data_IF_431805117493
#
_entry.id   IF_431805117493
#
_cell.length_a   1.000
_cell.length_b   1.000
_cell.length_c   1.000
_cell.angle_alpha   90.00
_cell.angle_beta   90.00
_cell.angle_gamma   90.00
#
_symmetry.space_group_name_H-M   'P 1'
#
loop_
_entity.id
_entity.type
_entity.pdbx_description
1 polymer ?
#
# COMPACT_ATOMS: atom_id res chain seq x y z
N UNK A 1 -3.46 -6.08 8.45
CA UNK A 1 -3.27 -6.85 9.56
C UNK A 1 -2.91 -7.09 10.26
N UNK A 2 -2.92 -6.93 11.76
CA UNK A 2 -1.21 -7.24 12.60
C UNK A 2 -1.39 -7.99 13.39
N UNK A 3 -0.62 -9.04 13.61
CA UNK A 3 0.07 -10.36 14.67
C UNK A 3 0.79 -9.80 15.63
N UNK A 4 0.61 -10.24 16.58
CA UNK A 4 1.22 -9.96 17.79
C UNK A 4 2.36 -11.74 18.18
N UNK A 5 3.18 -11.42 16.77
CA UNK A 5 4.30 -12.69 16.88
C UNK A 5 5.15 -13.08 17.71
N UNK A 6 5.39 -14.16 18.76
CA UNK A 6 6.33 -14.24 19.22
C UNK A 6 7.74 -15.02 18.54
N UNK A 7 7.10 -16.23 17.45
CA UNK A 7 8.32 -16.43 16.59
C UNK A 7 8.08 -16.21 15.34
N UNK A 8 8.29 -14.82 15.23
CA UNK A 8 8.14 -14.00 13.91
C UNK A 8 8.72 -15.10 12.88
N UNK A 9 9.65 -15.78 12.62
CA UNK A 9 10.17 -16.61 11.32
C UNK A 9 8.94 -17.90 10.90
N UNK A 10 8.50 -17.95 11.76
CA UNK A 10 7.57 -19.10 11.68
C UNK A 10 6.59 -18.80 11.44
N UNK A 11 6.04 -17.89 11.88
CA UNK A 11 4.29 -16.88 11.54
C UNK A 11 4.41 -16.11 9.94
N UNK A 12 5.50 -15.92 9.88
CA UNK A 12 5.86 -15.05 8.60
C UNK A 12 5.83 -16.38 7.31
N UNK A 13 6.74 -17.50 7.60
CA UNK A 13 6.58 -18.67 6.78
C UNK A 13 5.38 -19.28 6.45
N UNK A 14 4.46 -19.41 7.76
CA UNK A 14 2.51 -20.03 7.28
C UNK A 14 1.93 -18.81 6.94
N UNK A 15 2.44 -17.62 7.02
CA UNK A 15 1.39 -16.71 6.23
C UNK A 15 1.90 -16.33 4.66
N UNK A 16 3.55 -16.59 4.49
CA UNK A 16 3.83 -16.44 3.30
C UNK A 16 3.39 -17.74 2.44
N UNK A 17 2.67 -19.33 2.67
CA UNK A 17 2.83 -20.05 1.87
C UNK A 17 1.04 -19.76 0.94
N UNK A 18 0.55 -19.09 1.63
CA UNK A 18 -1.02 -18.52 1.31
C UNK A 18 -0.83 -18.34 -0.06
N UNK A 19 -0.71 -18.44 -1.15
CA UNK A 19 -0.94 -17.76 -2.76
C UNK A 19 -2.33 -17.55 -2.89
N UNK A 20 -3.38 -18.45 -2.03
CA UNK A 20 -4.78 -17.76 -1.84
C UNK A 20 -5.21 -16.52 -1.53
N UNK A 21 -4.32 -16.09 -0.46
CA UNK A 21 -4.59 -14.97 -0.31
C UNK A 21 -4.18 -13.54 -0.52
N UNK A 22 -3.55 -14.17 -1.29
CA UNK A 22 -2.87 -12.93 -2.77
C UNK A 22 -2.14 -12.13 -1.97
N UNK A 23 -0.92 -12.64 -0.50
CA UNK A 23 -0.24 -11.89 0.41
C UNK A 23 0.95 -11.00 0.10
N UNK A 24 0.72 -9.91 -0.80
CA UNK A 24 1.73 -9.15 -1.50
C UNK A 24 2.84 -8.33 -0.30
N UNK A 25 2.34 -8.41 0.48
CA UNK A 25 3.49 -7.62 1.65
C UNK A 25 2.87 -8.14 2.94
N UNK A 26 4.26 -8.64 3.31
CA UNK A 26 4.70 -8.94 4.94
C UNK A 26 5.61 -8.67 5.50
N UNK A 27 5.55 -7.67 6.39
CA UNK A 27 6.44 -6.96 7.53
C UNK A 27 6.57 -6.55 8.71
N UNK A 28 7.95 -7.38 9.02
CA UNK A 28 8.63 -7.00 10.64
C UNK A 28 8.33 -5.53 10.92
N UNK A 29 7.41 -5.04 11.75
CA UNK A 29 7.56 -3.72 12.12
C UNK A 29 7.68 -3.35 14.13
N UNK A 30 8.24 -2.32 14.05
CA UNK A 30 8.28 -1.64 15.28
C UNK A 30 6.71 -1.45 16.02
N UNK A 31 5.97 -2.45 16.71
CA UNK A 31 4.93 -2.25 17.38
C UNK A 31 4.18 -3.08 18.25
N UNK A 32 3.79 -3.41 18.83
CA UNK A 32 3.23 -4.31 19.48
C UNK A 32 2.95 -5.14 18.73
N UNK A 33 1.57 -5.06 17.77
CA UNK A 33 1.78 -6.12 16.73
C UNK A 33 2.62 -5.39 15.55
N UNK A 34 3.66 -6.90 15.74
CA UNK A 34 5.05 -7.07 15.46
C UNK A 34 4.99 -7.34 13.75
N UNK A 35 4.11 -8.30 13.64
CA UNK A 35 3.95 -9.04 12.35
C UNK A 35 2.90 -8.27 11.22
N UNK A 36 2.82 -7.33 10.46
CA UNK A 36 1.92 -6.85 9.59
C UNK A 36 2.00 -7.06 7.87
N UNK A 37 0.77 -7.92 7.56
CA UNK A 37 0.78 -8.59 6.27
C UNK A 37 -0.80 -7.81 5.85
N UNK A 38 -0.46 -8.19 4.70
CA UNK A 38 -1.98 -7.45 3.77
C UNK A 38 -2.32 -9.18 3.32
N UNK A 39 -3.84 -8.84 3.11
CA UNK A 39 -4.43 -10.44 2.13
C UNK A 39 -5.76 -9.33 1.35
N UNK A 40 -6.09 -10.37 0.53
CA UNK A 40 -7.01 -9.81 -0.55
C UNK A 40 -8.70 -11.03 -0.01
N UNK A 41 -9.53 -10.53 -0.03
CA UNK A 41 -10.65 -11.27 0.05
C UNK A 41 -11.89 -10.51 -0.86
N UNK A 42 -12.69 -11.14 -1.07
CA UNK A 42 -14.22 -10.45 -1.73
C UNK A 42 -14.72 -9.47 -1.27
N UNK A 43 -15.04 -8.99 0.67
CA UNK A 43 -16.01 -8.77 1.53
C UNK A 43 -14.94 -8.81 2.49
N UNK A 44 -15.93 -8.43 4.19
CA UNK A 44 -14.72 -8.30 5.17
C UNK A 44 -14.99 -9.13 5.55
N UNK A 45 -16.23 -10.42 5.51
CA UNK A 45 -16.07 -11.41 6.39
C UNK A 45 -15.34 -12.25 5.65
N UNK A 46 -15.29 -12.58 4.82
CA UNK A 46 -14.27 -13.41 3.98
C UNK A 46 -12.87 -13.39 4.63
N UNK A 47 -12.64 -11.76 4.55
CA UNK A 47 -11.07 -11.41 5.34
C UNK A 47 -11.06 -11.76 6.72
N UNK A 48 -12.11 -11.74 7.33
CA UNK A 48 -12.26 -11.79 8.91
C UNK A 48 -11.62 -13.56 9.20
N UNK A 49 -12.16 -14.37 8.16
CA UNK A 49 -12.67 -16.02 8.15
C UNK A 49 -11.03 -16.60 8.12
N UNK A 50 -10.45 -15.72 7.04
CA UNK A 50 -9.27 -16.09 6.90
C UNK A 50 -8.12 -15.51 7.97
N UNK A 51 -8.34 -14.64 8.31
CA UNK A 51 -7.17 -14.14 9.15
C UNK A 51 -7.71 -15.05 10.48
N UNK A 52 -8.83 -15.04 10.82
CA UNK A 52 -8.98 -16.46 12.27
C UNK A 52 -8.55 -17.60 11.90
N UNK A 53 -8.93 -17.59 10.81
CA UNK A 53 -8.32 -19.45 10.19
C UNK A 53 -6.39 -19.61 10.09
N UNK A 54 -5.92 -18.39 10.06
CA UNK A 54 -3.96 -17.82 9.92
C UNK A 54 -3.70 -17.69 11.14
N UNK A 55 -4.24 -17.15 12.38
CA UNK A 55 -3.79 -16.94 13.47
C UNK A 55 -3.94 -17.90 14.05
N UNK A 56 -5.02 -19.15 14.17
CA UNK A 56 -5.29 -20.42 14.81
C UNK A 56 -3.68 -21.44 14.24
N UNK A 57 -3.55 -21.00 12.85
CA UNK A 57 -2.39 -22.23 12.12
C UNK A 57 -0.81 -21.72 12.89
N UNK A 58 -1.04 -20.35 12.80
CA UNK A 58 0.36 -19.38 13.42
C UNK A 58 0.48 -19.73 15.12
N UNK A 59 -0.64 -20.27 15.49
CA UNK A 59 -0.63 -20.01 17.23
C UNK A 59 -0.11 -18.41 17.96
N UNK A 60 -1.28 -18.18 16.91
CA UNK A 60 -1.16 -16.21 17.72
C UNK A 60 -2.33 -15.87 18.46
N UNK A 61 -2.81 -15.69 19.12
CA UNK A 61 -3.60 -15.06 20.15
C UNK A 61 -3.79 -14.18 19.90
N UNK A 62 -3.19 -12.90 19.60
CA UNK A 62 -3.36 -11.24 19.68
C UNK A 62 -3.16 -10.99 18.37
N UNK A 63 -4.40 -10.74 17.64
CA UNK A 63 -4.05 -10.23 16.40
C UNK A 63 -5.39 -8.69 16.29
N UNK A 64 -5.22 -7.96 15.28
CA UNK A 64 -6.09 -7.06 14.54
C UNK A 64 -6.18 -7.35 13.45
N UNK A 65 -7.42 -7.41 12.44
CA UNK A 65 -8.35 -6.93 11.52
C UNK A 65 -8.48 -5.57 10.71
N UNK A 66 -8.07 -4.87 10.08
CA UNK A 66 -8.10 -3.49 9.81
C UNK A 66 -8.35 -3.74 8.42
N UNK A 67 -9.60 -3.70 7.76
CA UNK A 67 -10.32 -3.58 6.78
C UNK A 67 -9.80 -2.28 5.98
N UNK A 68 -9.23 -2.53 4.94
CA UNK A 68 -9.45 -0.80 3.90
C UNK A 68 -10.54 -0.54 3.46
N UNK A 69 -11.20 0.90 4.44
CA UNK A 69 -12.46 1.48 3.72
C UNK A 69 -12.28 1.84 2.78
N UNK A 70 -11.32 3.23 2.47
CA UNK A 70 -10.97 3.90 1.28
C UNK A 70 -9.31 4.52 1.22
N UNK A 71 -9.03 4.44 -0.11
CA UNK A 71 -7.69 4.45 -0.51
C UNK A 71 -7.96 5.85 -1.28
N UNK A 72 -7.42 7.00 -0.36
CA UNK A 72 -7.09 8.31 -0.90
C UNK A 72 -5.70 8.89 -2.26
N UNK A 73 -4.72 7.95 -1.79
CA UNK A 73 -3.74 7.95 -2.76
C UNK A 73 -2.71 6.58 -2.50
N UNK A 74 -2.47 6.53 -3.84
CA UNK A 74 -1.60 5.04 -4.20
C UNK A 74 -0.50 5.56 -5.09
N UNK A 75 0.74 5.98 -4.61
CA UNK A 75 1.75 6.35 -5.91
C UNK A 75 3.44 6.52 -5.42
N UNK A 76 3.73 5.61 -5.35
CA UNK A 76 5.23 5.13 -4.52
C UNK A 76 6.39 6.04 -5.82
N UNK A 77 6.50 6.95 -6.05
CA UNK A 77 7.72 7.74 -6.42
C UNK A 77 8.52 8.36 -4.97
N UNK A 78 9.82 8.37 -5.74
CA UNK A 78 11.28 8.99 -5.17
C UNK A 78 11.89 10.11 -5.59
N UNK A 79 12.16 11.18 -4.71
CA UNK A 79 12.54 12.32 -5.03
C UNK A 79 14.45 11.94 -4.70
N UNK A 80 14.95 11.88 -5.43
CA UNK A 80 16.32 10.95 -5.03
C UNK A 80 17.30 12.21 -4.68
N UNK A 81 17.03 14.04 -4.88
CA UNK A 81 17.83 15.13 -4.74
C UNK A 81 17.19 15.08 -3.30
N UNK A 82 16.17 14.69 -2.53
CA UNK A 82 15.70 15.64 -1.37
C UNK A 82 16.03 14.32 -0.35
N UNK A 83 16.45 12.92 -0.94
CA UNK A 83 15.88 11.77 -0.05
C UNK A 83 14.83 11.12 0.57
N UNK A 84 14.16 11.74 0.16
CA UNK A 84 12.31 11.25 0.77
C UNK A 84 11.36 11.04 -0.57
N UNK A 85 10.45 10.39 -0.81
CA UNK A 85 9.48 10.02 -1.40
C UNK A 85 8.65 11.45 -1.95
N UNK A 86 8.01 11.41 -2.73
CA UNK A 86 7.31 12.64 -3.66
C UNK A 86 6.64 11.88 -5.04
N UNK A 87 5.57 12.93 -4.49
CA UNK A 87 4.29 12.15 -5.62
C UNK A 87 3.73 13.41 -5.67
N UNK A 88 3.12 14.08 -6.96
CA UNK A 88 1.94 14.82 -6.68
C UNK A 88 0.93 14.55 -7.20
N UNK A 89 0.53 13.20 -7.65
CA UNK A 89 -0.95 12.57 -7.85
C UNK A 89 -1.85 13.24 -6.86
N UNK A 90 -2.67 13.38 -7.38
CA UNK A 90 -4.17 13.78 -6.75
C UNK A 90 -4.85 12.74 -5.80
N UNK A 91 -6.05 12.79 -5.56
CA UNK A 91 -7.33 11.73 -5.36
C UNK A 91 -7.35 10.67 -6.01
N UNK A 92 -7.17 9.65 -5.59
CA UNK A 92 -7.64 8.58 -6.09
C UNK A 92 -9.22 8.27 -6.06
N UNK A 93 -9.53 8.05 -7.30
CA UNK A 93 -11.42 7.89 -7.51
C UNK A 93 -11.63 6.66 -6.58
N UNK A 94 -13.08 6.93 -6.59
CA UNK A 94 -13.79 6.08 -5.33
C UNK A 94 -14.07 4.54 -6.13
N UNK A 95 -14.35 4.91 -7.26
CA UNK A 95 -14.53 3.41 -8.40
C UNK A 95 -13.74 3.44 -9.55
N UNK A 96 -13.19 2.09 -9.86
CA UNK A 96 -12.63 2.39 -11.28
C UNK A 96 -13.82 1.03 -11.95
N UNK A 97 -14.11 1.35 -13.49
CA UNK A 97 -15.15 0.29 -13.91
C UNK A 97 -14.09 -0.89 -13.99
N UNK A 98 -14.93 -2.14 -13.99
CA UNK A 98 -14.12 -3.47 -13.95
C UNK A 98 -13.62 -3.43 -15.83
N UNK A 99 -12.81 -4.42 -15.61
CA UNK A 99 -12.08 -4.67 -17.14
C UNK A 99 -13.41 -4.81 -18.62
N UNK A 100 -14.27 -6.34 -17.95
CA UNK A 100 -15.50 -6.60 -18.53
C UNK A 100 -15.99 -5.37 -19.05
N UNK A 101 -16.41 -4.36 -17.86
CA UNK A 101 -17.29 -3.44 -18.09
C UNK A 101 -16.37 -2.52 -19.79
N UNK A 102 -15.23 -2.51 -19.76
CA UNK A 102 -14.22 -1.69 -20.49
C UNK A 102 -14.08 -2.33 -22.03
N UNK A 103 -14.61 -3.70 -21.97
CA UNK A 103 -14.63 -4.83 -23.10
C UNK A 103 -13.21 -4.91 -23.25
N UNK A 104 -12.17 -4.82 -22.06
CA UNK A 104 -10.77 -5.35 -22.48
C UNK A 104 -11.17 -7.30 -21.71
N UNK A 105 -10.10 -7.71 -22.49
CA UNK A 105 -9.19 -9.21 -22.34
C UNK A 105 -8.28 -9.18 -21.01
N UNK A 106 -8.80 -9.42 -19.48
CA UNK A 106 -8.16 -9.57 -18.08
C UNK A 106 -6.84 -9.96 -19.01
N UNK A 107 -6.05 -10.69 -19.40
CA UNK A 107 -4.94 -11.73 -19.85
C UNK A 107 -3.71 -10.96 -20.63
N UNK A 108 -4.46 -9.79 -21.46
CA UNK A 108 -3.87 -8.71 -22.32
C UNK A 108 -3.78 -7.32 -21.06
N UNK A 109 -4.86 -7.38 -20.45
CA UNK A 109 -4.03 -6.53 -19.64
C UNK A 109 -3.00 -6.52 -18.73
N UNK A 110 -3.39 -7.54 -17.77
CA UNK A 110 -2.65 -8.74 -17.14
C UNK A 110 -1.03 -8.80 -18.18
N UNK A 111 -0.78 -8.98 -18.89
CA UNK A 111 0.57 -8.49 -19.80
C UNK A 111 0.95 -7.47 -19.82
N UNK A 112 0.95 -6.55 -19.52
CA UNK A 112 0.59 -4.42 -19.57
C UNK A 112 1.47 -4.78 -18.96
N UNK A 113 1.26 -5.50 -17.18
CA UNK A 113 1.54 -4.98 -16.09
C UNK A 113 3.48 -5.28 -16.06
N UNK A 114 3.90 -5.99 -16.75
CA UNK A 114 5.14 -6.62 -16.80
C UNK A 114 6.16 -6.52 -18.16
N UNK A 115 6.37 -5.67 -18.66
CA UNK A 115 7.00 -5.31 -20.29
C UNK A 115 8.84 -5.72 -20.25
N UNK A 116 8.92 -6.46 -21.06
CA UNK A 116 10.42 -6.81 -21.17
C UNK A 116 10.76 -5.45 -21.88
N UNK A 117 12.28 -4.81 -21.34
CA UNK A 117 13.14 -3.51 -21.90
C UNK A 117 13.91 -4.19 -23.56
N UNK A 118 12.66 -3.84 -24.38
CA UNK A 118 13.29 -4.00 -25.97
C UNK A 118 12.85 -2.62 -26.65
N UNK A 119 13.59 -2.95 -27.89
CA UNK A 119 12.81 -1.88 -28.63
C UNK A 119 11.42 -1.51 -29.23
N UNK A 120 10.66 -2.94 -29.41
CA UNK A 120 9.55 -2.73 -29.67
C UNK A 120 8.68 -3.99 -28.57
N UNK A 121 8.43 -2.77 -27.52
CA UNK A 121 7.83 -4.16 -26.47
C UNK A 121 6.92 -4.41 -26.17
N UNK A 122 5.95 -3.74 -27.02
CA UNK A 122 4.48 -4.01 -27.46
C UNK A 122 4.09 -5.02 -28.79
N UNK A 123 5.12 -5.56 -29.54
CA UNK A 123 5.56 -6.41 -30.77
C UNK A 123 4.94 -7.51 -30.04
N UNK A 124 4.98 -8.29 -28.87
CA UNK A 124 4.67 -9.21 -28.24
C UNK A 124 2.54 -9.49 -28.65
N UNK A 125 2.62 -8.43 -28.13
CA UNK A 125 0.80 -8.37 -28.50
C UNK A 125 0.39 -8.42 -29.88
N UNK A 126 -0.39 -10.01 -30.64
CA UNK A 126 -0.94 -9.42 -31.58
C UNK A 126 -2.02 -8.57 -32.45
N UNK A 127 -1.31 -7.76 -32.13
CA UNK A 127 -1.78 -6.12 -32.04
C UNK A 127 -1.18 -5.13 -32.77
N UNK A 128 -1.59 -4.35 -33.87
CA UNK A 128 -0.68 -2.96 -33.96
C UNK A 128 -0.08 -2.59 -32.70
N UNK A 129 0.90 -1.95 -32.84
CA UNK A 129 1.29 -1.39 -31.13
C UNK A 129 0.77 -0.10 -31.00
N UNK A 130 0.62 0.56 -32.06
CA UNK A 130 -0.48 1.86 -32.50
C UNK A 130 -1.55 1.50 -31.11
N UNK A 131 -2.57 0.33 -31.65
CA UNK A 131 -3.95 -0.13 -30.96
C UNK A 131 -3.36 -0.28 -29.45
N UNK A 132 -2.62 -1.06 -29.47
CA UNK A 132 -2.23 -1.17 -27.74
C UNK A 132 -1.90 -0.20 -26.73
N UNK A 133 -1.22 1.05 -27.40
CA UNK A 133 -0.60 2.55 -26.94
C UNK A 133 -2.18 2.85 -26.61
N UNK A 134 -3.10 2.90 -27.86
CA UNK A 134 -4.50 3.35 -27.52
C UNK A 134 -5.09 3.24 -25.75
N UNK A 135 -5.20 1.81 -26.12
CA UNK A 135 -5.61 0.57 -25.12
C UNK A 135 -5.15 1.45 -23.35
N UNK A 136 -3.89 1.70 -23.63
CA UNK A 136 -3.11 2.04 -22.03
C UNK A 136 -3.13 3.11 -21.69
N UNK A 137 -3.53 4.02 -22.91
CA UNK A 137 -3.92 5.36 -22.83
C UNK A 137 -5.35 5.88 -22.42
N UNK A 138 -6.17 4.87 -22.63
CA UNK A 138 -7.54 4.33 -21.99
C UNK A 138 -7.63 4.01 -20.90
N UNK A 139 -7.24 2.64 -20.40
CA UNK A 139 -7.39 2.68 -18.79
C UNK A 139 -6.55 3.46 -18.11
N UNK A 140 -5.25 3.83 -18.25
CA UNK A 140 -5.03 5.47 -17.98
C UNK A 140 -5.65 6.43 -17.50
N UNK A 141 -7.03 6.52 -18.35
CA UNK A 141 -7.63 7.89 -18.43
C UNK A 141 -8.87 7.53 -17.77
N UNK A 142 -9.14 5.97 -17.61
CA UNK A 142 -9.85 5.14 -16.72
C UNK A 142 -9.96 4.87 -15.45
N UNK A 143 -9.01 5.74 -15.09
CA UNK A 143 -8.21 5.34 -13.67
C UNK A 143 -8.31 3.77 -13.35
N UNK A 144 -7.88 2.66 -14.56
CA UNK A 144 -7.47 1.61 -14.02
C UNK A 144 -6.84 1.38 -14.21
N UNK A 145 -5.59 1.83 -14.84
CA UNK A 145 -4.03 1.99 -15.51
C UNK A 145 -3.85 3.43 -14.28
N UNK A 146 -2.78 2.82 -13.02
CA UNK A 146 -2.32 4.14 -12.38
C UNK A 146 -1.07 4.79 -12.94
N UNK A 147 -0.27 3.82 -13.11
CA UNK A 147 0.88 4.65 -14.23
C UNK A 147 1.45 3.62 -14.97
N UNK A 148 2.60 4.30 -15.78
CA UNK A 148 3.32 3.17 -16.87
C UNK A 148 5.04 3.54 -16.62
N UNK A 149 5.42 2.90 -15.67
CA UNK A 149 6.64 3.83 -15.08
C UNK A 149 7.54 2.40 -14.91
N UNK A 150 9.35 2.57 -15.08
CA UNK A 150 10.21 1.44 -14.56
C UNK A 150 9.95 1.80 -12.44
N UNK A 151 9.96 0.49 -12.20
CA UNK A 151 10.03 0.37 -10.59
C UNK A 151 11.12 0.26 -10.09
N UNK A 152 11.91 1.41 -9.25
CA UNK A 152 13.09 1.09 -8.19
C UNK A 152 12.86 0.30 -7.68
N UNK A 153 13.96 -0.65 -7.02
CA UNK A 153 14.78 -1.15 -5.80
C UNK A 153 14.86 -0.15 -4.94
N UNK A 154 13.97 -0.02 -4.05
CA UNK A 154 14.31 1.18 -2.77
C UNK A 154 15.29 1.23 -2.25
N UNK A 155 16.07 0.13 -1.79
CA UNK A 155 17.12 -0.32 -0.71
C UNK A 155 18.32 -0.33 -1.62
N UNK A 156 18.46 -0.06 -3.18
CA UNK A 156 19.49 -0.29 -4.07
C UNK A 156 19.56 1.01 -4.40
N UNK A 157 18.57 2.29 -4.52
CA UNK A 157 18.76 3.56 -4.44
C UNK A 157 18.87 4.27 -3.04
N UNK A 158 18.87 3.91 -2.08
CA UNK A 158 19.55 4.30 -0.97
C UNK A 158 18.20 4.60 -0.22
N UNK A 159 17.24 4.30 -0.12
CA UNK A 159 15.67 4.65 0.55
C UNK A 159 15.84 3.01 1.69
N UNK A 160 16.01 3.40 2.72
CA UNK A 160 16.18 2.44 3.40
C UNK A 160 15.14 2.19 4.81
N UNK A 161 14.64 3.83 4.94
CA UNK A 161 13.50 3.95 5.64
C UNK A 161 12.47 3.73 5.19
N UNK A 162 11.41 3.04 5.99
CA UNK A 162 10.24 2.87 5.49
C UNK A 162 9.12 3.38 7.11
N UNK A 163 8.48 4.40 6.77
CA UNK A 163 7.95 4.69 7.85
C UNK A 163 6.30 4.67 7.33
N UNK A 164 5.68 3.91 8.25
CA UNK A 164 3.99 3.95 8.14
C UNK A 164 3.26 4.93 9.12
N UNK A 165 2.85 5.99 9.38
CA UNK A 165 2.33 6.65 10.33
C UNK A 165 1.00 6.36 10.45
N UNK A 166 0.66 6.30 11.52
CA UNK A 166 -0.85 5.98 11.58
C UNK A 166 -1.36 7.25 12.81
N UNK A 167 -2.71 7.71 12.56
CA UNK A 167 -2.82 9.00 12.95
C UNK A 167 -4.76 8.31 13.84
N UNK A 168 -4.22 9.37 14.99
CA UNK A 168 -5.47 9.07 15.90
C UNK A 168 -6.22 10.53 15.59
N UNK A 169 -7.70 10.52 15.35
CA UNK A 169 -8.69 11.36 15.16
C UNK A 169 -9.74 11.81 15.63
N UNK A 170 -10.28 13.39 16.12
CA UNK A 170 -10.92 13.71 16.78
C UNK A 170 -12.14 13.87 15.51
N UNK A 171 -11.57 14.84 14.33
CA UNK A 171 -11.79 14.86 13.17
C UNK A 171 -12.29 13.80 12.36
N UNK A 172 -13.49 14.02 11.12
CA UNK A 172 -13.54 13.11 10.13
C UNK A 172 -12.83 12.67 9.47
N UNK A 173 -11.86 11.62 9.45
CA UNK A 173 -11.00 10.95 8.34
C UNK A 173 -10.76 11.62 7.45
N UNK A 174 -11.71 11.94 6.38
CA UNK A 174 -11.90 12.22 5.13
C UNK A 174 -11.49 13.87 5.10
N UNK A 175 -11.69 14.46 6.03
CA UNK A 175 -11.65 16.26 6.46
C UNK A 175 -9.40 15.76 6.30
N UNK A 176 -9.07 15.21 7.14
CA UNK A 176 -7.72 15.18 7.64
C UNK A 176 -7.04 14.44 6.33
N UNK A 177 -7.63 13.65 5.37
CA UNK A 177 -7.43 12.65 4.08
C UNK A 177 -6.64 13.84 3.37
N UNK A 178 -8.16 14.39 3.26
CA UNK A 178 -7.71 15.79 1.89
C UNK A 178 -6.93 16.80 2.15
N UNK A 179 -6.32 17.13 3.75
CA UNK A 179 -4.94 18.00 4.36
C UNK A 179 -4.20 17.55 4.02
N UNK A 180 -3.70 16.23 4.21
CA UNK A 180 -2.43 15.42 4.17
C UNK A 180 -2.47 15.32 2.42
N UNK A 181 -3.28 15.20 1.25
CA UNK A 181 -2.64 15.24 -0.04
C UNK A 181 -2.61 16.35 0.00
N UNK A 182 -2.57 17.39 0.15
CA UNK A 182 -2.70 19.13 0.10
C UNK A 182 -1.41 19.31 0.11
N UNK A 183 -1.06 18.97 1.37
CA UNK A 183 0.06 19.59 2.09
C UNK A 183 1.38 19.14 1.91
N UNK A 184 1.40 17.38 1.63
CA UNK A 184 2.32 16.37 1.98
C UNK A 184 2.66 15.93 0.59
N UNK A 185 3.01 16.02 -0.06
CA UNK A 185 3.66 15.28 -1.08
C UNK A 185 4.32 14.22 -1.21
N UNK A 186 5.31 14.13 -0.08
CA UNK A 186 6.14 12.80 0.36
C UNK A 186 5.20 11.97 0.52
N UNK A 187 3.80 11.73 0.93
CA UNK A 187 2.94 10.50 1.49
C UNK A 187 2.64 10.23 -0.10
N UNK A 188 2.78 8.56 -0.20
CA UNK A 188 3.01 7.39 -1.35
C UNK A 188 1.75 6.82 -0.82
N UNK A 189 1.42 6.56 0.41
CA UNK A 189 0.16 5.79 0.33
C UNK A 189 -0.57 6.86 1.28
N UNK A 190 -1.98 6.72 1.25
CA UNK A 190 -2.80 7.69 2.24
C UNK A 190 -4.52 6.92 1.89
N UNK A 191 -4.25 5.73 3.18
CA UNK A 191 -5.43 4.70 3.23
C UNK A 191 -6.23 5.39 4.56
N UNK A 192 -7.27 5.31 4.43
CA UNK A 192 -8.89 5.08 5.49
C UNK A 192 -9.08 3.48 5.68
N UNK A 193 -8.59 3.26 7.26
CA UNK A 193 -9.18 1.76 7.71
C UNK A 193 -10.48 1.73 8.70
N UNK A 194 -11.21 0.77 8.62
CA UNK A 194 -11.94 0.70 9.63
C UNK A 194 -11.09 0.37 11.12
N UNK A 195 -11.49 0.48 12.24
CA UNK A 195 -10.96 0.84 13.19
C UNK A 195 -12.09 -0.55 14.32
N UNK A 196 -10.64 -0.64 14.87
CA UNK A 196 -11.28 -1.85 15.90
C UNK A 196 -10.75 -1.60 17.20
N UNK A 197 -11.30 -1.67 18.24
CA UNK A 197 -11.20 -1.63 19.87
C UNK A 197 -10.04 -1.51 19.81
N UNK A 198 -9.33 -2.98 19.55
CA UNK A 198 -7.63 -2.56 19.75
C UNK A 198 -6.70 -1.98 19.38
N UNK A 199 -7.34 -1.05 18.23
CA UNK A 199 -6.08 -0.20 16.91
C UNK A 199 -7.41 0.68 16.32
N UNK A 200 -7.89 1.56 17.41
CA UNK A 200 -8.36 3.06 16.95
C UNK A 200 -7.43 3.73 16.08
N UNK A 201 -6.91 3.62 14.75
CA UNK A 201 -6.24 4.14 14.05
C UNK A 201 -7.00 4.80 12.80
N UNK A 202 -8.12 5.52 12.46
CA UNK A 202 -8.44 5.19 11.43
C UNK A 202 -7.66 5.62 9.86
N UNK A 203 -6.62 6.48 9.51
CA UNK A 203 -6.12 6.94 8.97
C UNK A 203 -4.51 6.54 8.71
N UNK A 204 -4.02 6.40 7.12
CA UNK A 204 -2.34 5.67 7.52
C UNK A 204 -1.63 6.51 6.56
N UNK A 205 -0.15 6.75 6.59
CA UNK A 205 -0.06 6.62 5.38
C UNK A 205 1.45 6.56 5.27
N UNK A 206 2.31 6.19 3.76
CA UNK A 206 3.53 5.98 3.86
C UNK A 206 4.41 7.07 3.75
N UNK A 207 5.54 7.10 4.47
CA UNK A 207 6.46 7.93 3.81
C UNK A 207 8.00 7.49 3.68
N UNK A 208 8.84 6.93 2.35
CA UNK A 208 10.30 6.52 2.26
C UNK A 208 10.86 7.60 2.61
N UNK A 209 12.08 6.86 2.97
CA UNK A 209 13.51 7.99 3.14
C UNK A 209 14.49 7.48 3.03
N UNK A 210 15.64 8.11 2.50
CA UNK A 210 17.14 7.70 3.03
C UNK A 210 17.41 7.20 4.38
N UNK A 211 16.72 8.30 5.10
CA UNK A 211 16.98 8.04 6.60
C UNK A 211 15.77 8.77 7.66
N UNK A 212 15.53 9.16 8.95
CA UNK A 212 14.33 8.56 9.67
C UNK A 212 13.79 10.43 9.78
N UNK A 213 14.76 10.94 9.52
CA UNK A 213 14.81 12.66 10.02
C UNK A 213 13.65 12.92 9.27
N UNK A 214 13.53 13.31 7.91
CA UNK A 214 12.33 13.90 6.67
C UNK A 214 10.70 13.12 7.24
N UNK A 215 11.10 11.92 7.70
CA UNK A 215 9.66 10.88 8.05
C UNK A 215 9.33 11.77 9.53
N UNK A 216 10.19 11.98 10.39
CA UNK A 216 10.00 12.70 11.71
C UNK A 216 9.40 13.98 11.80
N UNK A 217 9.89 14.74 10.58
CA UNK A 217 9.91 16.22 10.55
C UNK A 217 7.95 16.32 9.96
N UNK A 218 7.73 15.72 8.48
CA UNK A 218 6.81 14.87 8.32
C UNK A 218 5.58 14.64 9.63
N UNK A 219 6.12 13.61 10.28
CA UNK A 219 5.44 13.17 11.16
C UNK A 219 4.68 14.58 12.46
N UNK A 220 5.58 15.33 12.39
CA UNK A 220 5.68 16.65 13.23
C UNK A 220 4.53 17.62 12.75
N UNK A 221 4.66 17.71 11.55
CA UNK A 221 3.87 18.68 11.14
C UNK A 221 2.52 18.46 10.42
N UNK A 222 2.24 16.86 10.55
CA UNK A 222 0.71 16.43 10.62
C UNK A 222 0.26 16.42 12.28
N UNK A 223 1.28 16.23 13.36
CA UNK A 223 0.10 16.77 14.43
C UNK A 223 -0.44 17.72 14.49
N UNK A 224 0.16 19.35 13.88
CA UNK A 224 -0.15 20.36 13.77
C UNK A 224 -1.68 20.45 12.90
N UNK A 225 -2.22 19.40 12.42
CA UNK A 225 -3.45 19.44 11.47
C UNK A 225 -4.41 19.45 12.57
N UNK A 226 -5.20 20.68 12.42
CA UNK A 226 -6.79 20.26 13.08
C UNK A 226 -7.65 18.95 13.18
N UNK A 227 -7.51 18.60 14.30
CA UNK A 227 -8.48 17.46 14.17
C UNK A 227 -6.92 16.17 14.79
N UNK A 228 -6.06 16.38 14.06
CA UNK A 228 -5.09 15.03 14.68
C UNK A 228 -5.06 15.21 16.06
N UNK A 229 -5.52 13.88 17.03
CA UNK A 229 -5.02 13.72 18.21
C UNK A 229 -3.65 13.45 18.45
N UNK A 230 -3.10 12.25 17.64
CA UNK A 230 -2.06 11.26 18.00
C UNK A 230 -1.52 10.94 16.24
N UNK A 231 -0.24 10.91 16.11
CA UNK A 231 0.26 10.41 15.24
C UNK A 231 1.43 9.73 15.41
N UNK A 232 1.31 8.22 15.34
CA UNK A 232 2.57 7.12 15.35
C UNK A 232 3.04 6.98 14.14
N UNK A 233 4.72 6.42 14.10
CA UNK A 233 5.34 6.20 12.98
C UNK A 233 5.58 4.67 13.53
N UNK A 234 5.59 3.73 12.62
CA UNK A 234 5.91 2.32 12.75
C UNK A 234 6.85 2.07 11.60
N UNK A 235 8.14 1.94 12.00
CA UNK A 235 9.23 1.32 11.10
C UNK A 235 8.91 0.19 10.44
N UNK A 236 9.28 0.00 9.33
CA UNK A 236 9.65 -1.92 8.94
C UNK A 236 11.33 -1.80 8.93
N UNK A 237 11.15 -3.04 9.82
CA UNK A 237 12.23 -3.52 10.40
C UNK A 237 13.01 -4.57 9.03
N UNK A 238 11.96 -5.57 8.69
CA UNK A 238 12.57 -6.37 7.93
C UNK A 238 10.90 -6.85 6.88
N UNK A 239 10.98 -6.86 5.64
CA UNK A 239 10.49 -7.79 4.82
C UNK A 239 10.53 -8.86 4.59
N UNK A 240 9.87 -9.83 5.41
CA UNK A 240 9.12 -10.70 5.60
C UNK A 240 8.60 -12.02 4.46
N UNK A 241 9.01 -11.33 3.45
CA UNK A 241 8.39 -12.00 2.23
C UNK A 241 9.75 -12.91 1.39
N UNK A 242 10.66 -11.92 1.93
CA UNK A 242 11.87 -12.42 1.81
C UNK A 242 12.58 -13.82 2.37
N UNK A 243 11.37 -13.94 3.43
CA UNK A 243 12.01 -15.21 4.65
C UNK A 243 11.44 -16.72 4.08
#
# INVERSE_FOLDING_TARGET
MGFKAVNVREVAAKINVHDEFRVKHNFLRDAYYNVWFTVKGRDVEEIEALVISLAEECGVEEYVVLPTKRVYKMDVKYDLTKGVSWSNRGLEPESVPLLRELGFEEDFVRALESLDVAERPFAKFNRPEEEVVDIIEELMRKGVGRDFSGVLRERKVGFRENGMTVLKLSAKPEKVAMQLLERFPQITHLIERVVSEKWNYPIYFMVHAVTREPIEEIRARVTEIEGVEAAETIYSRANLREV
#
